data_IF_557420278156
#
_entry.id   IF_557420278156
#
_cell.length_a   1.000
_cell.length_b   1.000
_cell.length_c   1.000
_cell.angle_alpha   90.00
_cell.angle_beta   90.00
_cell.angle_gamma   90.00
#
_symmetry.space_group_name_H-M   'P 1'
#
loop_
_entity.id
_entity.type
_entity.pdbx_description
1 polymer ?
#
# COMPACT_ATOMS: atom_id res chain seq x y z
N UNK A 1 15.86 10.70 -10.26
CA UNK A 1 15.06 9.39 -10.09
C UNK A 1 13.70 9.33 -10.34
N UNK A 2 12.67 8.12 -10.37
CA UNK A 2 11.77 8.67 -10.52
C UNK A 2 10.91 8.23 -9.20
N UNK A 3 10.15 9.51 -8.97
CA UNK A 3 9.46 9.30 -7.61
C UNK A 3 8.16 9.64 -7.98
N UNK A 4 7.06 8.38 -7.39
CA UNK A 4 5.64 8.24 -6.98
C UNK A 4 4.98 9.68 -6.60
N UNK A 5 3.80 9.88 -7.22
CA UNK A 5 3.29 11.13 -6.17
C UNK A 5 2.41 10.61 -5.11
N UNK A 6 1.89 11.14 -4.02
CA UNK A 6 0.91 9.95 -3.36
C UNK A 6 -0.49 10.00 -4.36
N UNK A 7 -0.89 11.26 -4.83
CA UNK A 7 -1.71 11.18 -5.59
C UNK A 7 -1.95 9.86 -7.02
N UNK A 8 -0.85 9.44 -7.30
CA UNK A 8 -0.94 8.33 -7.82
C UNK A 8 -1.43 6.86 -7.46
N UNK A 9 -1.00 7.04 -6.20
CA UNK A 9 -1.35 5.71 -5.17
C UNK A 9 -3.04 6.19 -4.68
N UNK A 10 -3.55 7.42 -4.84
CA UNK A 10 -4.66 7.57 -4.19
C UNK A 10 -5.19 9.13 -5.48
N UNK A 11 -5.95 8.93 -5.60
CA UNK A 11 -6.01 10.07 -6.85
C UNK A 11 -6.60 11.17 -6.13
N UNK A 12 -7.84 11.43 -5.18
CA UNK A 12 -8.57 12.25 -4.84
C UNK A 12 -7.94 12.64 -3.67
N UNK A 13 -6.96 11.85 -3.39
CA UNK A 13 -6.87 12.50 -1.49
C UNK A 13 -5.68 14.00 -1.65
N UNK A 14 -6.32 14.26 -0.42
CA UNK A 14 -5.96 15.68 -0.22
C UNK A 14 -5.51 15.76 1.24
N UNK A 15 -4.32 16.49 1.59
CA UNK A 15 -3.29 16.96 2.48
C UNK A 15 -3.79 18.23 2.71
N UNK A 16 -4.18 18.50 4.20
CA UNK A 16 -4.44 20.14 5.01
C UNK A 16 -2.40 20.14 5.88
N UNK A 17 -1.32 19.48 5.47
CA UNK A 17 -0.65 18.98 6.23
C UNK A 17 -0.62 18.60 7.48
N UNK A 18 -1.45 18.38 8.33
CA UNK A 18 -1.90 18.00 9.32
C UNK A 18 -2.41 16.57 9.53
N UNK A 19 -3.20 16.49 8.20
CA UNK A 19 -4.06 15.38 8.11
C UNK A 19 -4.12 14.84 6.45
N UNK A 20 -3.78 13.56 6.04
CA UNK A 20 -4.44 13.32 4.93
C UNK A 20 -5.60 12.53 5.01
N UNK A 21 -5.96 12.84 4.17
CA UNK A 21 -7.82 12.11 3.65
C UNK A 21 -7.84 11.48 2.49
N UNK A 22 -7.81 10.05 2.35
CA UNK A 22 -8.57 9.46 1.18
C UNK A 22 -9.44 8.96 1.25
N UNK A 23 -10.17 9.42 0.19
CA UNK A 23 -11.87 8.62 -0.27
C UNK A 23 -11.72 7.85 -0.30
N UNK A 24 -13.35 7.08 0.29
CA UNK A 24 -13.28 5.48 -0.17
C UNK A 24 -13.12 5.26 -1.53
N UNK A 25 -13.87 6.48 -2.47
CA UNK A 25 -13.82 5.96 -3.63
C UNK A 25 -12.34 5.27 -4.48
N UNK A 26 -11.11 5.84 -3.82
CA UNK A 26 -10.11 5.65 -3.97
C UNK A 26 -9.61 4.15 -3.89
N UNK A 27 -10.37 3.71 -2.77
CA UNK A 27 -9.85 2.37 -2.83
C UNK A 27 -11.39 1.49 -3.25
N UNK A 28 -10.74 0.60 -4.20
CA UNK A 28 -11.97 0.02 -4.73
C UNK A 28 -12.16 -1.39 -3.57
N UNK A 29 -13.41 -1.66 -3.86
CA UNK A 29 -13.80 -2.56 -2.75
C UNK A 29 -13.91 -2.08 -1.12
N UNK A 30 -13.53 -1.32 -1.06
CA UNK A 30 -13.67 -0.77 0.49
C UNK A 30 -14.96 -0.16 0.63
N UNK A 31 -15.55 -0.37 1.25
CA UNK A 31 -16.88 0.05 2.22
C UNK A 31 -17.22 1.15 3.02
N UNK A 32 -17.72 1.51 4.06
CA UNK A 32 -18.16 2.11 4.89
C UNK A 32 -18.64 1.49 6.11
N UNK A 33 -18.38 0.25 5.58
CA UNK A 33 -18.56 -0.97 6.75
C UNK A 33 -17.16 -1.50 7.83
N UNK A 34 -16.04 -1.20 6.46
CA UNK A 34 -15.09 -2.17 7.10
C UNK A 34 -14.20 -0.56 8.09
N UNK A 35 -14.40 0.49 7.36
CA UNK A 35 -13.76 1.88 8.03
C UNK A 35 -15.14 2.33 9.36
N UNK A 36 -15.93 1.56 9.83
CA UNK A 36 -16.39 2.13 10.95
C UNK A 36 -15.66 2.07 11.96
N UNK A 37 -16.32 2.91 12.95
CA UNK A 37 -14.67 3.46 14.12
C UNK A 37 -15.19 2.41 15.14
N UNK A 38 -16.49 2.02 15.73
CA UNK A 38 -16.47 1.03 16.70
C UNK A 38 -16.83 -0.66 16.15
N UNK A 39 -16.85 -0.72 14.80
CA UNK A 39 -17.22 -2.58 14.74
C UNK A 39 -16.53 -2.53 13.01
N UNK A 40 -15.50 -1.31 12.72
CA UNK A 40 -14.93 -1.66 11.35
C UNK A 40 -13.73 -2.80 11.37
N UNK A 41 -13.64 -3.61 10.30
CA UNK A 41 -12.64 -4.58 9.75
C UNK A 41 -11.27 -3.72 9.73
N UNK A 42 -10.22 -3.61 10.40
CA UNK A 42 -9.42 -2.80 9.94
C UNK A 42 -8.21 -4.25 9.16
N UNK A 43 -8.26 -5.35 9.48
CA UNK A 43 -7.13 -5.96 8.33
C UNK A 43 -8.02 -5.92 6.96
N UNK A 44 -9.14 -5.81 6.73
CA UNK A 44 -9.53 -5.80 5.55
C UNK A 44 -9.38 -4.34 4.85
N UNK A 45 -9.40 -3.29 5.74
CA UNK A 45 -8.88 -2.09 5.27
C UNK A 45 -7.66 -2.09 5.07
N UNK A 46 -6.45 -2.61 5.56
CA UNK A 46 -5.26 -2.27 5.31
C UNK A 46 -5.27 -3.15 4.16
N UNK A 47 -5.81 -4.28 3.69
CA UNK A 47 -5.86 -5.33 3.00
C UNK A 47 -5.89 -4.65 1.33
N UNK A 48 -6.77 -4.14 1.62
CA UNK A 48 -7.93 -3.37 0.34
C UNK A 48 -7.04 -1.85 -0.02
N UNK A 49 -6.34 -1.57 1.11
CA UNK A 49 -5.07 -0.42 0.71
C UNK A 49 -3.82 -0.94 -0.16
N UNK A 50 -3.71 -1.70 0.34
CA UNK A 50 -1.94 -2.47 -0.35
C UNK A 50 -2.44 -3.14 -1.39
N UNK A 51 -3.58 -3.55 -1.78
CA UNK A 51 -4.18 -4.19 -3.27
C UNK A 51 -4.28 -2.79 -3.93
N UNK A 52 -5.20 -1.85 -3.38
CA UNK A 52 -5.08 -0.58 -4.67
C UNK A 52 -3.77 0.27 -4.91
N UNK A 53 -2.90 0.07 -3.65
CA UNK A 53 -1.14 0.53 -4.37
C UNK A 53 -0.67 -0.26 -4.94
N UNK A 54 -0.39 -1.14 -4.69
CA UNK A 54 0.21 -2.14 -5.66
C UNK A 54 -0.53 -2.36 -7.30
N UNK A 55 -1.78 -2.14 -7.36
CA UNK A 55 -2.44 -2.05 -8.52
C UNK A 55 -2.13 -0.86 -9.37
N UNK A 56 -2.15 0.06 -8.76
CA UNK A 56 -1.65 1.35 -9.45
C UNK A 56 -0.12 1.58 -9.76
N UNK A 57 0.42 0.95 -8.72
CA UNK A 57 2.09 1.12 -9.04
C UNK A 57 2.75 -0.10 -10.57
N UNK A 58 1.79 -0.87 -10.68
CA UNK A 58 2.07 -1.76 -11.53
C UNK A 58 1.13 -1.68 -12.91
N UNK A 59 0.05 -0.45 -12.74
CA UNK A 59 -0.01 -0.13 -13.95
C UNK A 59 0.73 1.39 -14.17
N UNK A 60 1.50 1.67 -14.09
CA UNK A 60 2.45 2.71 -14.08
C UNK A 60 3.31 2.10 -15.43
N UNK A 61 3.86 2.73 -16.70
CA UNK A 61 4.53 2.92 -17.39
C UNK A 61 6.37 2.28 -17.01
N UNK A 62 6.65 1.39 -17.53
CA UNK A 62 7.80 1.31 -16.79
C UNK A 62 8.74 2.40 -16.54
N UNK A 63 8.81 3.11 -17.40
CA UNK A 63 9.94 4.45 -16.89
C UNK A 63 9.43 5.40 -15.75
N UNK A 64 8.14 5.22 -15.35
CA UNK A 64 7.71 5.84 -14.23
C UNK A 64 7.63 5.23 -12.98
N UNK A 65 7.53 3.99 -12.96
CA UNK A 65 7.49 3.33 -11.79
C UNK A 65 8.88 4.08 -11.05
N UNK A 66 8.72 3.90 -9.84
CA UNK A 66 9.57 3.74 -8.74
C UNK A 66 10.63 3.11 -8.23
N UNK A 67 12.03 3.90 -8.37
CA UNK A 67 12.88 3.19 -8.21
C UNK A 67 13.72 2.78 -7.25
N UNK A 68 13.08 3.27 -5.88
CA UNK A 68 13.87 3.28 -4.54
C UNK A 68 12.99 2.15 -3.65
N UNK A 69 11.80 1.33 -4.39
CA UNK A 69 10.37 0.90 -3.92
C UNK A 69 10.55 -0.87 -5.02
N UNK A 70 10.79 -1.69 -4.23
CA UNK A 70 10.51 -3.21 -4.62
C UNK A 70 8.69 -3.56 -4.13
N UNK A 71 8.29 -4.08 -5.11
CA UNK A 71 6.89 -4.58 -4.93
C UNK A 71 6.30 -5.77 -5.54
N UNK A 72 6.11 -6.78 -4.57
CA UNK A 72 5.00 -8.14 -5.63
C UNK A 72 3.91 -8.39 -4.33
N UNK A 73 3.08 -8.92 -5.38
CA UNK A 73 2.18 -9.78 -5.19
C UNK A 73 2.37 -11.27 -5.32
N UNK A 74 2.79 -12.40 -4.75
CA UNK A 74 2.41 -13.58 -5.22
C UNK A 74 1.02 -14.21 -5.34
N UNK A 75 1.09 -15.14 -6.05
CA UNK A 75 -0.12 -15.95 -6.31
C UNK A 75 -0.82 -16.22 -4.90
N UNK A 76 -2.23 -15.80 -4.61
CA UNK A 76 -3.26 -15.89 -3.68
C UNK A 76 -2.84 -17.49 -3.48
N UNK A 77 -3.26 -17.76 -2.29
CA UNK A 77 -3.16 -19.24 -1.66
C UNK A 77 -4.22 -19.59 -1.22
N UNK A 78 -5.03 -20.73 -1.12
CA UNK A 78 -5.91 -21.24 -0.54
C UNK A 78 -6.07 -22.05 0.50
N UNK A 79 -6.52 -21.36 1.61
CA UNK A 79 -5.95 -22.04 3.00
C UNK A 79 -7.10 -22.41 3.71
N UNK A 80 -8.62 -22.16 2.97
CA UNK A 80 -9.53 -23.43 3.26
C UNK A 80 -10.66 -23.39 2.25
N UNK A 81 -12.04 -23.44 2.00
CA UNK A 81 -13.10 -23.35 1.47
C UNK A 81 -13.31 -22.16 0.58
N UNK A 82 -13.02 -21.27 1.34
CA UNK A 82 -14.12 -19.89 2.16
C UNK A 82 -12.80 -18.65 2.60
N UNK A 83 -11.45 -19.26 1.99
CA UNK A 83 -10.48 -18.11 2.87
C UNK A 83 -8.96 -18.38 2.25
N UNK A 84 -8.50 -17.33 1.72
CA UNK A 84 -7.46 -17.39 0.43
C UNK A 84 -6.79 -16.11 1.30
N UNK A 85 -5.44 -16.79 1.18
CA UNK A 85 -4.01 -15.81 1.95
C UNK A 85 -3.70 -15.21 0.50
N UNK A 86 -3.40 -13.67 0.49
CA UNK A 86 -2.68 -13.04 -0.15
C UNK A 86 -1.47 -12.08 0.91
N UNK A 87 -0.49 -12.21 -0.31
CA UNK A 87 0.38 -11.43 0.60
C UNK A 87 1.04 -10.35 -0.39
N UNK A 88 1.30 -9.56 0.03
CA UNK A 88 1.97 -8.11 -0.53
C UNK A 88 3.08 -7.56 0.21
N UNK A 89 4.02 -7.76 -0.73
CA UNK A 89 5.48 -7.49 -0.25
C UNK A 89 6.15 -5.99 -0.90
N UNK A 90 6.46 -4.85 0.24
CA UNK A 90 6.72 -4.06 -0.21
C UNK A 90 8.23 -3.18 0.77
N UNK A 91 9.38 -3.27 -0.40
CA UNK A 91 10.25 -2.67 0.12
C UNK A 91 10.67 -1.11 0.03
N UNK A 92 11.29 -0.53 0.49
CA UNK A 92 11.59 0.50 0.45
C UNK A 92 13.16 1.02 0.66
N UNK A 93 13.74 1.91 -0.30
CA UNK A 93 15.30 1.86 0.03
C UNK A 93 15.28 3.14 0.53
N UNK A 94 15.37 3.28 1.82
CA UNK A 94 15.95 4.92 2.31
C UNK A 94 17.33 5.30 2.95
N UNK A 95 17.44 6.17 2.99
CA UNK A 95 18.47 6.83 3.40
C UNK A 95 18.80 7.18 4.70
N UNK A 96 19.30 6.48 5.56
CA UNK A 96 19.70 6.40 7.10
C UNK A 96 20.71 7.53 7.48
N UNK A 97 21.01 8.51 8.20
CA UNK A 97 21.66 8.97 9.12
C UNK A 97 22.86 7.80 9.44
N UNK A 98 23.88 7.89 9.46
CA UNK A 98 24.95 6.76 9.58
C UNK A 98 24.99 6.77 11.08
N UNK A 99 24.42 6.97 12.19
CA UNK A 99 24.22 6.57 13.54
C UNK A 99 22.68 5.63 13.27
N UNK A 100 22.01 5.20 12.55
CA UNK A 100 20.97 4.62 13.02
C UNK A 100 21.21 3.46 12.27
N UNK A 101 22.09 2.95 11.82
CA UNK A 101 22.30 1.61 11.12
C UNK A 101 22.83 0.63 11.60
N UNK A 102 21.70 -0.03 12.72
CA UNK A 102 22.02 -1.64 12.90
C UNK A 102 21.69 -2.60 11.46
N UNK A 103 23.14 -2.37 10.54
CA UNK A 103 22.75 -3.60 10.09
C UNK A 103 23.10 -4.82 11.16
N UNK A 104 22.16 -5.60 11.36
CA UNK A 104 21.82 -6.52 11.90
C UNK A 104 23.31 -7.58 10.97
N UNK A 105 24.64 -7.58 11.08
CA UNK A 105 25.55 -8.26 10.50
C UNK A 105 25.05 -9.84 11.04
N UNK A 106 24.62 -10.68 10.19
CA UNK A 106 24.20 -12.09 10.47
C UNK A 106 23.07 -12.87 9.93
#
# INVERSE_FOLDING_TARGET
>A
MAKILPTVLFPNMTSDATNITIPISDIPGLTAAEVAIADGNGAELLRLIFEAAYNRIEALEAAARPTQMTWSKPASQGISSNVSRQSYNFAFNFSVDATSVNIASE
#
